data_IF_555022575455
#
_entry.id   IF_555022575455
#
_cell.length_a   1.000
_cell.length_b   1.000
_cell.length_c   1.000
_cell.angle_alpha   90.00
_cell.angle_beta   90.00
_cell.angle_gamma   90.00
#
_symmetry.space_group_name_H-M   'P 1'
#
loop_
_entity.id
_entity.type
_entity.pdbx_description
1 polymer ?
#
# COMPACT_ATOMS: atom_id res chain seq x y z
N UNK A 1 -24.11 15.43 20.81
CA UNK A 1 -25.26 15.99 21.70
C UNK A 1 -26.58 14.75 20.91
N UNK A 2 -27.04 14.05 21.84
CA UNK A 2 -28.34 12.84 21.43
C UNK A 2 -29.51 13.84 21.30
N UNK A 3 -30.47 14.05 20.20
CA UNK A 3 -31.36 14.76 20.60
C UNK A 3 -32.24 13.53 20.59
N UNK A 4 -34.01 13.50 20.71
CA UNK A 4 -34.76 12.41 21.80
C UNK A 4 -35.39 11.72 19.95
N UNK A 5 -34.63 11.56 19.17
CA UNK A 5 -34.91 10.71 17.63
C UNK A 5 -33.96 9.62 17.48
N UNK A 6 -32.37 9.76 18.45
CA UNK A 6 -31.68 8.95 18.33
C UNK A 6 -30.26 9.36 16.89
N UNK A 7 -30.93 10.48 16.05
CA UNK A 7 -29.84 10.94 15.04
C UNK A 7 -28.98 11.74 15.53
N UNK A 8 -27.82 10.93 15.14
CA UNK A 8 -26.37 11.40 15.60
C UNK A 8 -26.02 12.38 14.19
N UNK A 9 -25.56 13.25 14.30
CA UNK A 9 -24.86 13.66 13.18
C UNK A 9 -23.49 13.39 13.09
N UNK A 10 -22.76 12.86 11.74
CA UNK A 10 -21.38 12.24 11.56
C UNK A 10 -20.68 13.56 11.10
N UNK A 11 -19.02 14.25 11.62
CA UNK A 11 -18.58 14.96 11.66
C UNK A 11 -17.22 14.78 10.85
N UNK A 12 -16.62 13.40 11.11
CA UNK A 12 -15.95 12.82 10.51
C UNK A 12 -15.93 11.14 10.69
N UNK A 13 -14.62 11.25 10.51
CA UNK A 13 -14.39 9.66 10.60
C UNK A 13 -12.96 9.09 11.07
N UNK A 14 -12.86 7.99 11.72
CA UNK A 14 -11.91 7.43 12.92
C UNK A 14 -11.49 6.30 12.42
N UNK A 15 -10.05 6.08 11.99
CA UNK A 15 -9.40 4.54 12.08
C UNK A 15 -9.23 3.89 12.96
N UNK A 16 -8.97 2.61 13.05
CA UNK A 16 -8.77 1.43 13.96
C UNK A 16 -7.20 1.77 14.57
N UNK A 17 -6.45 2.90 13.94
CA UNK A 17 -5.32 3.49 14.79
C UNK A 17 -5.54 4.87 15.93
N UNK A 18 -6.94 5.02 15.85
CA UNK A 18 -7.71 5.70 16.58
C UNK A 18 -7.37 7.44 16.29
N UNK A 19 -6.77 7.28 14.58
CA UNK A 19 -6.85 8.80 13.80
C UNK A 19 -7.82 9.27 13.18
N UNK A 20 -8.17 10.59 13.81
CA UNK A 20 -9.63 11.16 13.32
C UNK A 20 -9.67 12.30 12.32
N UNK A 21 -10.49 12.23 11.02
CA UNK A 21 -10.39 12.76 10.07
C UNK A 21 -11.80 13.84 10.05
N UNK A 22 -11.76 15.16 10.36
CA UNK A 22 -13.09 15.93 10.41
C UNK A 22 -13.61 16.07 8.87
N UNK A 23 -14.48 15.78 8.94
CA UNK A 23 -15.42 16.25 7.40
C UNK A 23 -15.57 17.77 7.18
N UNK A 24 -15.18 18.26 5.95
CA UNK A 24 -15.14 19.48 5.40
C UNK A 24 -17.25 19.91 6.05
N UNK A 25 -18.04 19.22 5.77
CA UNK A 25 -19.69 19.49 6.09
C UNK A 25 -20.14 18.40 7.16
N UNK A 26 -20.99 18.53 8.07
CA UNK A 26 -21.41 17.67 8.89
C UNK A 26 -22.63 16.91 7.89
N UNK A 27 -22.86 15.72 8.49
CA UNK A 27 -23.47 15.37 7.91
C UNK A 27 -24.98 14.77 8.86
N UNK A 28 -26.11 15.85 8.23
CA UNK A 28 -27.44 14.98 9.51
C UNK A 28 -28.46 14.17 8.77
N UNK A 29 -27.98 13.19 9.74
CA UNK A 29 -28.77 11.69 9.50
C UNK A 29 -30.18 12.01 9.62
N UNK A 30 -30.78 13.17 9.89
CA UNK A 30 -31.88 13.07 9.94
C UNK A 30 -32.99 13.90 8.56
N UNK A 31 -32.04 14.50 8.22
CA UNK A 31 -32.53 14.65 6.66
C UNK A 31 -32.45 13.44 5.36
N UNK A 32 -32.21 12.18 5.75
CA UNK A 32 -32.04 10.81 5.51
C UNK A 32 -33.58 10.37 5.96
N UNK A 33 -34.26 10.66 6.64
CA UNK A 33 -35.22 10.55 7.19
C UNK A 33 -35.35 8.78 7.34
N UNK A 34 -34.21 8.36 7.96
CA UNK A 34 -34.35 6.85 8.43
C UNK A 34 -33.89 5.96 7.02
N UNK A 35 -33.15 6.35 6.13
CA UNK A 35 -32.75 5.49 4.62
C UNK A 35 -31.40 5.75 4.91
N UNK A 36 -30.86 4.33 5.54
CA UNK A 36 -29.45 4.40 6.08
C UNK A 36 -29.02 4.70 4.01
N UNK A 37 -28.86 3.94 3.08
CA UNK A 37 -28.06 4.28 2.15
C UNK A 37 -27.74 5.55 1.41
N UNK A 38 -28.74 6.86 1.98
CA UNK A 38 -28.61 8.17 1.76
C UNK A 38 -27.45 8.85 2.11
N UNK A 39 -27.54 8.68 3.76
CA UNK A 39 -26.26 8.94 4.12
C UNK A 39 -25.07 8.40 4.50
N UNK A 40 -25.03 6.90 3.82
CA UNK A 40 -24.29 6.29 3.28
C UNK A 40 -23.46 7.08 2.26
N UNK A 41 -24.41 7.54 0.90
CA UNK A 41 -23.94 7.71 -0.19
C UNK A 41 -23.13 9.68 0.22
N UNK A 42 -23.72 10.05 1.33
CA UNK A 42 -23.13 10.93 1.84
C UNK A 42 -21.84 11.23 2.22
N UNK A 43 -21.56 10.26 3.41
CA UNK A 43 -20.49 9.64 3.92
C UNK A 43 -19.41 9.39 2.81
N UNK A 44 -19.56 8.60 1.58
CA UNK A 44 -18.76 8.40 0.59
C UNK A 44 -17.97 9.72 0.06
N UNK A 45 -19.29 10.56 -0.25
CA UNK A 45 -18.55 11.83 -0.79
C UNK A 45 -18.20 12.82 0.20
N UNK A 46 -18.19 12.46 1.53
CA UNK A 46 -17.32 14.08 2.41
C UNK A 46 -15.90 13.53 2.71
N UNK A 47 -16.12 11.81 2.90
CA UNK A 47 -14.51 11.54 2.91
C UNK A 47 -13.65 11.70 1.95
N UNK A 48 -14.27 11.78 0.51
CA UNK A 48 -13.33 12.38 -0.45
C UNK A 48 -12.98 13.54 -0.50
N UNK A 49 -14.38 14.49 -0.58
CA UNK A 49 -14.19 15.67 -0.34
C UNK A 49 -13.12 16.47 1.03
N UNK A 50 -13.46 15.96 1.79
CA UNK A 50 -12.54 16.09 3.22
C UNK A 50 -10.51 15.64 3.00
N UNK A 51 -10.74 14.42 2.40
CA UNK A 51 -9.34 13.84 2.20
C UNK A 51 -8.67 15.03 1.38
N UNK A 52 -9.35 15.23 -0.14
CA UNK A 52 -9.02 16.26 -1.22
C UNK A 52 -8.45 17.58 -0.81
N UNK A 53 -9.49 18.31 0.51
CA UNK A 53 -9.34 19.31 1.24
C UNK A 53 -7.66 19.14 1.85
N UNK A 54 -7.60 18.61 2.72
CA UNK A 54 -6.53 18.27 3.86
C UNK A 54 -5.58 17.73 3.25
N UNK A 55 -5.15 17.12 2.16
CA UNK A 55 -4.05 16.80 1.59
C UNK A 55 -3.38 17.84 0.81
N UNK A 56 -4.30 18.88 -0.35
CA UNK A 56 -4.05 20.42 -0.14
C UNK A 56 -3.40 21.50 0.84
N UNK A 57 -3.86 21.45 1.69
CA UNK A 57 -3.92 21.96 2.71
C UNK A 57 -2.45 21.60 3.47
N UNK A 58 -2.63 20.50 3.72
CA UNK A 58 -0.82 19.62 4.11
C UNK A 58 -0.02 19.85 3.32
N UNK A 59 0.44 19.65 1.87
CA UNK A 59 0.77 19.89 0.97
C UNK A 59 1.35 21.45 0.74
N UNK A 60 0.55 22.84 1.18
CA UNK A 60 0.63 24.19 1.42
C UNK A 60 1.42 24.65 2.81
N UNK A 61 1.38 23.37 3.65
CA UNK A 61 1.90 23.76 5.10
C UNK A 61 3.33 23.48 4.86
N UNK A 62 3.86 22.02 4.18
CA UNK A 62 4.98 21.35 4.47
C UNK A 62 6.11 22.32 4.69
N UNK A 63 6.16 23.27 3.36
CA UNK A 63 7.22 24.28 3.75
C UNK A 63 7.44 25.36 4.48
N UNK A 64 5.95 25.20 5.21
CA UNK A 64 5.73 26.43 6.35
C UNK A 64 6.05 26.40 7.65
N UNK A 65 5.79 24.60 7.93
CA UNK A 65 5.96 24.20 9.20
C UNK A 65 6.70 23.01 9.41
N UNK A 66 7.51 23.27 10.47
CA UNK A 66 8.84 22.34 10.59
C UNK A 66 8.36 20.97 10.55
N UNK A 67 9.42 20.41 10.10
CA UNK A 67 8.97 18.73 9.20
C UNK A 67 8.43 17.95 10.67
N UNK A 68 8.62 18.22 11.85
CA UNK A 68 8.81 17.82 13.39
C UNK A 68 6.89 17.57 13.23
N UNK A 69 6.64 19.00 13.62
CA UNK A 69 5.47 20.04 13.46
C UNK A 69 4.22 19.31 12.77
N UNK A 70 4.94 19.50 11.24
CA UNK A 70 4.35 18.80 10.07
C UNK A 70 3.35 17.36 10.39
N UNK A 71 4.55 16.93 10.55
CA UNK A 71 4.27 15.32 10.92
C UNK A 71 3.13 14.69 11.62
N UNK A 72 3.24 15.35 13.19
CA UNK A 72 2.72 15.03 13.97
C UNK A 72 1.01 15.98 13.96
N UNK A 73 1.08 17.33 13.02
CA UNK A 73 -0.31 17.60 13.00
C UNK A 73 -1.06 16.67 12.17
N UNK A 74 -0.63 16.45 10.80
CA UNK A 74 -1.95 15.94 10.27
C UNK A 74 -1.70 14.42 9.91
N UNK A 75 -2.93 14.28 9.45
CA UNK A 75 -3.45 12.31 9.66
C UNK A 75 -2.19 11.74 9.00
N UNK A 76 -1.81 10.37 9.09
CA UNK A 76 -1.18 9.28 8.57
C UNK A 76 -0.46 9.55 6.99
N UNK A 77 -2.05 8.93 6.59
CA UNK A 77 -2.38 9.09 4.87
C UNK A 77 -2.02 10.16 4.16
N UNK A 78 -2.46 11.31 4.73
CA UNK A 78 -2.10 13.13 3.92
C UNK A 78 -0.61 13.25 4.30
N UNK A 79 0.29 12.84 5.72
CA UNK A 79 1.35 12.64 5.42
C UNK A 79 2.06 11.64 4.58
N UNK A 80 2.03 10.82 4.31
CA UNK A 80 2.56 9.74 3.44
C UNK A 80 2.30 10.43 1.89
N UNK A 81 0.61 10.93 1.10
CA UNK A 81 0.92 11.53 0.05
C UNK A 81 1.40 13.09 -0.21
N UNK A 82 1.46 13.34 0.61
CA UNK A 82 2.30 15.09 0.43
C UNK A 82 3.47 14.87 0.39
N UNK A 83 4.06 13.90 1.53
CA UNK A 83 5.74 13.29 1.40
C UNK A 83 6.43 13.06 -0.01
N UNK A 84 5.34 12.37 -0.40
CA UNK A 84 5.72 11.55 -1.78
C UNK A 84 4.95 12.35 -2.94
N UNK A 85 4.63 13.24 -3.06
CA UNK A 85 4.19 14.43 -3.69
C UNK A 85 5.28 15.66 -3.60
N UNK A 86 5.60 15.96 -2.23
CA UNK A 86 6.97 17.01 -2.32
C UNK A 86 8.09 16.29 -2.50
N UNK A 87 8.46 14.95 -2.43
CA UNK A 87 9.47 14.58 -3.02
C UNK A 87 9.32 13.71 -4.69
N UNK A 88 8.64 13.88 -5.06
CA UNK A 88 8.79 13.75 -6.68
C UNK A 88 8.92 14.94 -6.81
N UNK A 89 8.43 16.24 -6.80
CA UNK A 89 8.62 17.48 -6.98
C UNK A 89 10.29 17.48 -6.78
N UNK A 90 10.57 17.83 -5.46
CA UNK A 90 11.69 18.62 -5.53
C UNK A 90 13.17 17.40 -6.23
N UNK A 91 12.66 15.97 -6.24
CA UNK A 91 13.61 15.06 -7.01
C UNK A 91 13.84 15.31 -8.49
N UNK A 92 12.73 15.61 -9.35
CA UNK A 92 12.77 16.05 -10.54
C UNK A 92 12.78 17.59 -10.71
N UNK A 93 12.88 18.35 -9.58
CA UNK A 93 14.00 19.42 -10.22
C UNK A 93 15.37 19.43 -9.95
N UNK A 94 15.84 18.32 -8.98
CA UNK A 94 16.88 17.86 -8.74
C UNK A 94 17.41 17.21 -9.91
N UNK A 95 16.78 16.59 -10.31
CA UNK A 95 17.45 15.88 -11.91
C UNK A 95 17.70 16.76 -12.81
N UNK A 96 16.71 17.68 -12.99
CA UNK A 96 16.76 18.45 -14.08
C UNK A 96 17.76 19.76 -14.22
N UNK A 97 18.02 20.34 -13.19
CA UNK A 97 19.24 21.13 -12.27
C UNK A 97 20.73 20.56 -12.53
N UNK A 98 20.59 19.20 -12.35
CA UNK A 98 21.61 18.47 -11.90
C UNK A 98 22.35 18.83 -10.34
N UNK A 99 21.22 18.70 -9.49
CA UNK A 99 22.02 18.98 -8.09
C UNK A 99 21.02 17.66 -7.17
N UNK A 100 21.03 16.60 -7.52
CA UNK A 100 20.93 15.27 -7.09
C UNK A 100 21.71 15.19 -5.71
N UNK A 101 22.81 15.35 -5.89
CA UNK A 101 23.73 15.23 -4.57
C UNK A 101 23.45 16.27 -3.69
N UNK A 102 23.13 17.33 -3.45
CA UNK A 102 22.73 18.35 -2.73
C UNK A 102 21.51 18.05 -2.04
N UNK A 103 20.66 17.53 -2.77
CA UNK A 103 19.25 16.83 -2.68
C UNK A 103 19.33 15.75 -1.51
N UNK A 104 19.97 15.10 -2.03
CA UNK A 104 20.27 13.37 -1.16
C UNK A 104 20.84 13.88 0.13
N UNK A 105 21.97 14.78 -0.03
CA UNK A 105 22.64 15.36 1.28
C UNK A 105 21.31 16.19 2.49
N UNK A 106 20.58 16.83 1.73
CA UNK A 106 19.19 17.44 2.71
C UNK A 106 18.59 16.63 3.10
N UNK A 107 18.40 15.73 2.17
CA UNK A 107 16.80 14.56 2.51
C UNK A 107 17.10 13.76 3.54
N UNK A 108 18.81 13.31 3.27
CA UNK A 108 19.39 11.98 4.63
C UNK A 108 19.55 13.11 5.97
N UNK A 109 19.43 14.47 5.86
CA UNK A 109 19.17 14.95 7.33
C UNK A 109 17.83 14.81 7.64
N UNK A 110 17.32 15.07 7.06
CA UNK A 110 15.82 15.07 6.74
C UNK A 110 14.76 13.69 7.55
N UNK A 111 15.63 12.88 7.18
CA UNK A 111 15.67 11.18 7.40
C UNK A 111 15.51 10.81 8.76
N UNK A 112 17.43 11.71 9.19
CA UNK A 112 17.53 11.42 10.53
C UNK A 112 16.95 12.00 11.40
N UNK A 113 16.35 13.43 11.26
CA UNK A 113 16.02 14.05 12.48
C UNK A 113 14.13 13.12 12.21
N UNK A 114 13.70 12.78 11.34
CA UNK A 114 12.46 12.09 11.88
C UNK A 114 12.91 10.34 12.85
N UNK A 115 14.02 9.57 12.73
CA UNK A 115 14.19 8.58 12.87
C UNK A 115 14.73 8.98 14.75
N UNK A 116 15.53 10.39 14.94
CA UNK A 116 15.57 11.18 16.03
C UNK A 116 14.22 11.25 17.01
N UNK A 117 13.35 11.58 16.48
CA UNK A 117 11.72 11.54 17.19
C UNK A 117 11.55 10.36 17.90
N UNK A 118 11.61 9.17 16.86
CA UNK A 118 11.04 8.12 17.19
C UNK A 118 11.84 7.27 18.49
N UNK A 119 13.56 8.03 18.39
CA UNK A 119 14.49 7.46 19.46
C UNK A 119 13.63 8.52 21.02
N UNK A 120 13.19 9.85 21.05
CA UNK A 120 12.84 10.30 21.55
C UNK A 120 11.57 9.70 22.83
N UNK A 121 10.82 8.99 22.17
CA UNK A 121 9.36 9.05 22.37
C UNK A 121 8.27 9.41 21.39
N UNK A 122 6.83 8.92 21.66
CA UNK A 122 6.39 9.52 20.66
C UNK A 122 5.20 8.81 20.94
N UNK A 123 3.62 9.43 21.18
CA UNK A 123 2.07 8.88 21.03
C UNK A 123 2.18 7.65 20.22
N UNK A 124 1.18 6.62 20.48
CA UNK A 124 1.22 5.22 19.55
C UNK A 124 1.08 5.88 18.20
N UNK A 125 0.36 6.63 17.75
CA UNK A 125 -0.17 7.40 16.72
C UNK A 125 0.81 7.99 15.86
N UNK A 126 1.56 8.76 16.75
CA UNK A 126 2.28 9.75 16.04
C UNK A 126 3.99 9.01 15.72
N UNK A 127 4.46 8.34 16.81
CA UNK A 127 4.85 6.54 16.44
C UNK A 127 4.85 5.98 14.57
N UNK A 128 3.40 5.41 15.27
CA UNK A 128 3.23 5.01 13.80
C UNK A 128 3.50 5.64 12.13
N UNK A 129 2.87 7.07 12.68
CA UNK A 129 3.14 7.94 11.53
C UNK A 129 4.89 8.39 10.99
N UNK A 130 5.40 8.43 12.05
CA UNK A 130 6.73 8.67 11.66
C UNK A 130 7.21 6.98 11.39
N UNK A 131 7.28 6.07 11.52
CA UNK A 131 7.66 4.64 11.00
C UNK A 131 6.78 4.49 9.48
N UNK A 132 6.05 4.76 9.46
CA UNK A 132 5.39 4.96 7.72
C UNK A 132 6.04 5.69 7.13
N UNK A 133 6.32 6.90 7.52
CA UNK A 133 7.13 7.74 6.93
C UNK A 133 8.89 7.57 6.39
N UNK A 134 9.32 6.72 7.66
CA UNK A 134 10.79 6.80 7.78
C UNK A 134 10.90 5.65 6.40
N UNK A 135 9.76 4.23 6.49
CA UNK A 135 9.65 3.38 5.46
C UNK A 135 9.46 3.84 3.85
N UNK A 136 8.75 4.79 3.68
CA UNK A 136 8.52 5.31 2.59
C UNK A 136 9.95 6.03 2.23
N UNK A 137 10.53 6.95 2.90
CA UNK A 137 11.56 7.85 2.77
C UNK A 137 13.08 6.80 2.67
N UNK A 138 13.43 6.07 3.22
CA UNK A 138 14.50 5.36 2.82
C UNK A 138 14.22 4.69 1.50
N UNK A 139 13.06 4.31 1.50
CA UNK A 139 12.52 4.18 -0.44
C UNK A 139 13.02 4.98 -1.00
N UNK A 140 12.80 5.95 -0.87
CA UNK A 140 12.84 7.12 -1.73
C UNK A 140 13.98 7.90 -1.79
N UNK A 141 15.03 7.95 -0.61
CA UNK A 141 16.51 8.14 -0.59
C UNK A 141 17.19 6.83 -1.27
N UNK A 142 17.31 5.69 -1.65
CA UNK A 142 17.62 4.68 -2.04
C UNK A 142 17.15 4.60 -3.71
N UNK A 143 15.92 5.32 -3.97
CA UNK A 143 15.97 5.42 -5.66
C UNK A 143 16.86 6.61 -5.85
N UNK A 144 17.20 8.12 -5.50
CA UNK A 144 17.87 9.39 -5.45
C UNK A 144 19.03 8.74 -5.38
N UNK A 145 19.81 7.83 -4.94
CA UNK A 145 20.85 7.12 -4.68
C UNK A 145 21.25 6.74 -5.74
N UNK A 146 20.51 5.55 -6.46
CA UNK A 146 20.43 5.12 -7.60
C UNK A 146 20.72 5.78 -9.21
N UNK A 147 19.44 6.36 -8.87
CA UNK A 147 19.77 7.72 -9.92
C UNK A 147 20.68 8.89 -10.20
N UNK A 148 21.33 8.96 -9.14
CA UNK A 148 22.87 9.73 -8.79
C UNK A 148 23.83 8.82 -9.58
N UNK A 149 23.80 7.66 -9.15
CA UNK A 149 24.89 6.58 -9.54
C UNK A 149 24.94 6.29 -11.09
N UNK A 150 23.65 5.90 -11.66
CA UNK A 150 23.40 5.80 -13.23
C UNK A 150 23.53 7.35 -13.90
N UNK A 151 24.06 8.63 -13.66
CA UNK A 151 24.29 10.09 -13.60
C UNK A 151 22.64 9.70 -14.68
N UNK A 152 21.43 9.91 -14.44
CA UNK A 152 20.12 10.21 -14.72
C UNK A 152 19.88 11.91 -15.08
N UNK A 153 20.12 12.35 -16.47
CA UNK A 153 20.06 14.12 -16.09
C UNK A 153 18.34 14.40 -16.79
N UNK A 154 17.21 13.45 -16.67
CA UNK A 154 16.25 13.25 -17.72
C UNK A 154 15.04 12.99 -16.77
N UNK A 155 14.04 13.80 -16.68
CA UNK A 155 12.96 13.10 -16.26
C UNK A 155 11.92 12.64 -17.27
N UNK A 156 12.73 12.24 -18.22
CA UNK A 156 11.96 11.63 -19.28
C UNK A 156 12.65 10.03 -19.39
N UNK A 157 13.58 9.96 -18.60
CA UNK A 157 14.46 8.52 -18.42
C UNK A 157 13.84 7.26 -17.78
N UNK A 158 14.12 5.97 -18.10
CA UNK A 158 13.50 5.38 -17.83
C UNK A 158 13.70 4.97 -16.52
N UNK A 159 14.92 4.85 -15.82
CA UNK A 159 15.00 4.94 -14.33
C UNK A 159 14.41 5.84 -13.13
N UNK A 160 14.10 6.68 -13.76
CA UNK A 160 12.89 7.81 -12.83
C UNK A 160 11.50 7.19 -13.57
N UNK A 161 11.36 7.34 -14.69
CA UNK A 161 9.99 6.84 -14.69
C UNK A 161 9.52 5.72 -14.72
N UNK A 162 10.30 4.14 -13.94
CA UNK A 162 9.81 3.29 -13.54
C UNK A 162 9.63 2.90 -11.75
N UNK A 163 9.89 4.69 -11.39
CA UNK A 163 9.32 4.79 -9.84
C UNK A 163 7.84 5.30 -9.97
N UNK A 164 7.25 5.10 -8.71
CA UNK A 164 6.56 5.50 -8.29
C UNK A 164 6.08 7.33 -7.78
N UNK A 165 5.27 8.09 -8.73
CA UNK A 165 5.84 9.12 -8.62
C UNK A 165 4.16 9.83 -8.42
N UNK A 166 4.22 10.87 -7.59
CA UNK A 166 2.35 11.62 -7.61
C UNK A 166 3.02 13.05 -8.06
N UNK A 167 2.09 13.18 -8.43
CA UNK A 167 1.82 14.88 -9.24
C UNK A 167 0.16 15.70 -9.12
N UNK A 168 0.66 16.64 -8.51
CA UNK A 168 -0.75 17.77 -8.53
C UNK A 168 -1.28 18.04 -10.12
N UNK A 169 -2.34 17.54 -10.12
CA UNK A 169 -3.17 18.05 -11.43
C UNK A 169 -3.42 20.14 -11.20
N UNK A 170 -3.09 20.36 -12.39
CA UNK A 170 -3.29 21.81 -13.09
C UNK A 170 -4.52 22.44 -11.98
N UNK A 171 -5.71 22.40 -12.12
CA UNK A 171 -7.14 22.90 -12.14
C UNK A 171 -7.79 22.83 -11.00
N UNK A 172 -7.85 21.65 -10.30
CA UNK A 172 -8.47 21.25 -9.04
C UNK A 172 -7.78 20.64 -7.98
N UNK A 173 -6.96 20.68 -7.87
CA UNK A 173 -6.26 19.90 -6.66
C UNK A 173 -6.19 18.91 -6.51
N UNK A 174 -6.06 17.44 -7.59
CA UNK A 174 -6.68 16.17 -7.61
C UNK A 174 -5.02 16.04 -7.41
N UNK A 175 -5.14 14.65 -6.89
CA UNK A 175 -3.55 14.02 -7.39
C UNK A 175 -3.50 12.97 -8.06
N UNK A 176 -2.44 12.38 -8.82
CA UNK A 176 -2.01 11.31 -9.56
C UNK A 176 -1.20 10.93 -9.73
N UNK A 177 -1.34 9.57 -9.75
CA UNK A 177 -0.22 8.47 -9.41
C UNK A 177 0.23 7.83 -10.52
N UNK A 178 1.86 7.70 -10.70
CA UNK A 178 2.63 7.77 -11.91
C UNK A 178 3.37 6.59 -11.73
N UNK A 179 3.22 5.69 -12.85
CA UNK A 179 4.42 5.28 -12.63
C UNK A 179 4.81 4.34 -13.93
N UNK A 180 6.08 4.12 -15.06
CA UNK A 180 5.85 3.87 -16.12
C UNK A 180 5.04 4.85 -17.02
N UNK A 181 4.40 4.31 -17.83
CA UNK A 181 3.43 4.81 -18.92
C UNK A 181 1.87 4.96 -18.25
N UNK A 182 2.18 4.30 -17.08
CA UNK A 182 0.05 4.41 -15.97
C UNK A 182 -0.01 5.35 -15.34
N UNK A 183 -0.70 6.29 -15.47
CA UNK A 183 -1.63 7.37 -14.70
C UNK A 183 -2.94 7.01 -14.37
N UNK A 184 -2.97 7.10 -13.03
CA UNK A 184 -4.39 7.19 -12.13
C UNK A 184 -4.46 8.15 -11.51
N UNK A 185 -5.64 8.53 -11.23
CA UNK A 185 -6.08 9.27 -10.33
C UNK A 185 -6.35 8.59 -9.02
N UNK A 186 -5.84 9.43 -7.65
CA UNK A 186 -5.06 9.10 -6.40
C UNK A 186 -7.20 8.71 -5.90
N UNK A 187 -7.44 8.02 -5.18
CA UNK A 187 -8.72 7.39 -5.25
C UNK A 187 -9.23 7.65 -3.85
N UNK A 188 -8.79 8.94 -3.29
CA UNK A 188 -9.06 9.74 -1.79
C UNK A 188 -10.25 8.77 -1.15
N UNK A 189 -10.04 7.28 -0.87
CA UNK A 189 -10.68 6.46 -0.03
C UNK A 189 -9.87 6.76 1.31
N UNK A 190 -10.48 7.20 2.45
CA UNK A 190 -9.65 6.71 3.80
C UNK A 190 -9.08 5.39 4.16
N UNK A 191 -8.59 4.98 4.30
CA UNK A 191 -7.60 3.47 4.48
C UNK A 191 -7.00 3.62 5.94
N UNK A 192 -6.61 4.78 6.57
CA UNK A 192 -6.47 5.23 8.29
C UNK A 192 -4.77 5.16 7.88
N UNK A 193 -4.56 5.08 9.03
CA UNK A 193 -2.55 5.20 9.19
C UNK A 193 -1.97 3.21 9.64
N UNK A 194 -2.50 3.02 8.72
CA UNK A 194 -2.05 1.17 8.36
C UNK A 194 -0.54 1.31 8.08
N UNK A 195 0.52 -0.01 8.52
CA UNK A 195 1.78 0.28 8.48
C UNK A 195 1.85 0.12 6.70
N UNK A 196 3.19 0.79 6.19
CA UNK A 196 3.24 0.36 5.22
C UNK A 196 4.31 -0.33 4.56
N UNK A 197 4.29 -1.41 3.20
CA UNK A 197 5.55 -2.71 2.95
C UNK A 197 6.58 -2.21 2.42
N UNK A 198 7.71 -2.47 3.30
CA UNK A 198 8.85 -1.98 3.23
C UNK A 198 9.12 -2.65 1.04
N UNK A 199 9.55 -1.58 0.56
CA UNK A 199 9.80 -1.43 -0.46
C UNK A 199 11.12 -2.39 -0.49
N UNK A 200 11.35 -3.39 -1.75
CA UNK A 200 12.17 -4.40 -2.32
C UNK A 200 12.53 -4.03 -4.11
N UNK A 201 13.86 -4.34 -4.46
CA UNK A 201 13.27 -4.90 -5.70
C UNK A 201 12.73 -5.59 -6.54
N UNK A 202 12.19 -6.67 -6.00
CA UNK A 202 10.95 -7.55 -5.70
C UNK A 202 9.78 -7.21 -6.01
N UNK A 203 9.40 -5.83 -4.80
CA UNK A 203 8.18 -5.69 -4.64
C UNK A 203 8.20 -4.28 -5.82
N UNK A 204 9.02 -3.71 -6.38
CA UNK A 204 9.17 -2.76 -7.13
C UNK A 204 8.73 -2.82 -8.22
N UNK A 205 9.27 -4.54 -8.70
CA UNK A 205 8.83 -5.08 -10.33
C UNK A 205 7.47 -5.57 -9.94
N UNK A 206 6.77 -6.26 -9.04
CA UNK A 206 5.45 -6.48 -8.74
C UNK A 206 4.57 -5.19 -9.35
N UNK A 207 5.22 -4.13 -8.62
CA UNK A 207 4.35 -2.61 -8.48
C UNK A 207 4.21 -2.27 -9.97
N UNK A 208 5.71 -2.11 -10.81
CA UNK A 208 5.20 -2.20 -12.67
C UNK A 208 4.49 -2.97 -12.74
N UNK A 209 4.54 -4.37 -13.06
CA UNK A 209 3.55 -5.19 -13.60
C UNK A 209 2.40 -5.12 -13.02
N UNK A 210 1.59 -4.73 -12.25
CA UNK A 210 0.47 -4.13 -12.00
C UNK A 210 0.19 -2.96 -12.04
N UNK A 211 1.14 -2.34 -12.23
CA UNK A 211 0.86 -0.87 -12.78
C UNK A 211 0.36 -0.81 -14.28
N UNK A 212 1.19 -1.77 -14.90
CA UNK A 212 1.03 -1.99 -16.42
C UNK A 212 -0.21 -2.51 -16.46
N UNK A 213 -0.87 -3.73 -16.06
CA UNK A 213 -1.96 -4.13 -16.23
C UNK A 213 -3.12 -3.28 -15.91
N UNK A 214 -3.15 -2.53 -14.80
CA UNK A 214 -4.72 -1.76 -14.69
C UNK A 214 -4.24 -0.27 -16.04
N UNK A 215 -3.22 0.04 -16.28
CA UNK A 215 -3.78 0.57 -17.99
C UNK A 215 -4.15 -0.20 -19.05
N UNK A 216 -3.94 -1.39 -19.23
CA UNK A 216 -4.43 -2.83 -20.02
C UNK A 216 -6.07 -3.03 -19.62
N UNK A 217 -6.56 -2.43 -18.77
CA UNK A 217 -7.54 -3.14 -18.09
C UNK A 217 -7.76 -4.19 -17.64
N UNK A 218 -6.35 -4.68 -17.40
CA UNK A 218 -6.59 -6.35 -17.16
C UNK A 218 -6.41 -6.70 -15.47
N UNK A 219 -6.32 -7.89 -14.98
CA UNK A 219 -6.13 -8.13 -13.67
C UNK A 219 -4.24 -8.29 -13.36
N UNK A 220 -3.92 -8.17 -12.33
CA UNK A 220 -2.36 -8.64 -12.05
C UNK A 220 -2.68 -10.25 -11.16
N UNK A 221 -1.48 -11.19 -11.52
CA UNK A 221 -1.46 -12.13 -11.11
C UNK A 221 0.17 -12.38 -10.59
N UNK A 222 0.37 -11.83 -9.72
CA UNK A 222 1.29 -12.55 -8.60
C UNK A 222 1.89 -13.69 -8.52
N UNK A 223 2.61 -14.62 -8.29
CA UNK A 223 2.93 -15.44 -7.99
C UNK A 223 4.18 -16.52 -7.46
N UNK A 224 4.48 -17.50 -6.50
CA UNK A 224 5.34 -17.94 -6.36
C UNK A 224 5.07 -18.55 -5.18
N UNK A 225 5.76 -18.91 -3.92
CA UNK A 225 6.48 -19.54 -2.39
C UNK A 225 5.48 -18.46 -1.39
N UNK A 226 5.02 -19.31 -1.06
CA UNK A 226 4.42 -18.69 1.19
C UNK A 226 5.45 -18.13 1.56
N UNK A 227 4.91 -16.93 1.49
CA UNK A 227 5.85 -15.87 2.72
C UNK A 227 6.91 -14.90 1.43
N UNK A 228 6.54 -14.98 0.16
CA UNK A 228 7.18 -14.14 -0.97
C UNK A 228 6.56 -12.48 -0.85
N UNK A 229 5.68 -12.10 -0.07
CA UNK A 229 4.85 -11.17 0.11
C UNK A 229 3.55 -10.62 -1.33
N UNK A 230 3.39 -11.69 -1.99
CA UNK A 230 2.41 -11.59 -3.17
C UNK A 230 0.84 -10.38 -2.42
N UNK A 231 0.46 -10.72 -1.65
CA UNK A 231 -0.81 -10.44 -1.46
C UNK A 231 -0.28 -9.05 -1.05
N UNK A 232 0.31 -9.00 0.38
CA UNK A 232 1.04 -7.64 0.79
C UNK A 232 1.21 -6.41 0.01
N UNK A 233 1.97 -7.20 -1.87
CA UNK A 233 2.21 -5.64 -2.18
C UNK A 233 1.16 -5.43 -3.44
N UNK A 234 0.00 -6.21 -3.62
CA UNK A 234 -1.22 -5.86 -4.06
C UNK A 234 -1.52 -4.86 -3.00
N UNK A 235 -1.94 -5.21 -1.53
CA UNK A 235 -2.35 -4.58 -0.61
C UNK A 235 -1.74 -2.89 -0.78
N UNK A 236 -0.32 -3.22 -0.65
CA UNK A 236 0.48 -1.88 -0.40
C UNK A 236 0.03 -0.81 -2.02
N UNK A 237 0.21 -1.28 -3.00
CA UNK A 237 -0.41 -1.30 -4.29
C UNK A 237 -1.53 0.23 -3.77
N UNK A 238 -2.37 -0.91 -3.96
CA UNK A 238 -4.18 -0.04 -3.92
C UNK A 238 -3.99 0.73 -2.57
N UNK A 239 -2.87 0.62 -1.39
CA UNK A 239 -2.85 1.91 -0.24
C UNK A 239 -2.47 3.17 -1.06
N UNK A 240 -1.45 2.75 -2.06
CA UNK A 240 -0.56 3.68 -2.24
C UNK A 240 -1.03 4.68 -3.17
N UNK A 241 -2.63 4.14 -4.16
CA UNK A 241 -2.99 4.67 -4.71
C UNK A 241 -4.62 5.48 -4.39
N UNK A 242 -4.37 4.95 -2.86
CA UNK A 242 -5.46 5.11 -1.96
C UNK A 242 -6.89 4.56 -2.32
N UNK A 243 -6.95 3.57 -2.62
CA UNK A 243 -8.01 2.72 -2.88
C UNK A 243 -7.89 1.67 -1.90
N UNK A 244 -9.24 0.89 -1.80
CA UNK A 244 -9.62 0.21 -0.44
C UNK A 244 -9.70 -1.52 -1.48
N UNK A 245 -8.63 -1.88 -0.74
CA UNK A 245 -8.47 -3.18 -1.51
C UNK A 245 -8.91 -4.40 -0.09
N UNK A 246 -9.52 -5.18 -0.89
CA UNK A 246 -10.58 -6.51 0.15
C UNK A 246 -9.83 -7.40 -0.57
N UNK A 247 -8.88 -8.39 0.47
CA UNK A 247 -8.63 -9.10 0.36
C UNK A 247 -9.45 -10.06 0.99
N UNK A 248 -9.53 -11.51 -0.56
CA UNK A 248 -10.56 -12.89 -0.33
C UNK A 248 -9.47 -13.77 -0.45
N UNK A 249 -9.70 -14.63 0.81
CA UNK A 249 -8.61 -15.90 1.15
C UNK A 249 -9.63 -17.11 0.15
N UNK A 250 -8.97 -17.51 -1.35
CA UNK A 250 -9.91 -18.55 -1.47
C UNK A 250 -9.91 -19.53 -1.36
N UNK A 251 -10.63 -20.80 -0.94
CA UNK A 251 -10.82 -21.97 -0.75
C UNK A 251 -11.89 -23.04 -1.83
N UNK A 252 -11.66 -24.15 -1.53
CA UNK A 252 -12.45 -25.25 -2.53
C UNK A 252 -13.95 -25.23 -2.35
N UNK A 253 -14.82 -24.45 -1.20
CA UNK A 253 -15.69 -24.11 -1.15
C UNK A 253 -16.70 -23.24 -1.81
N UNK A 254 -15.88 -22.29 -2.44
CA UNK A 254 -16.22 -21.18 -3.34
C UNK A 254 -17.23 -21.30 -4.86
N UNK A 255 -18.23 -21.01 -4.54
CA UNK A 255 -18.94 -21.49 -5.45
C UNK A 255 -19.32 -19.85 -6.78
N UNK A 256 -19.36 -20.12 -7.99
CA UNK A 256 -19.56 -19.31 -8.71
C UNK A 256 -21.35 -17.95 -8.78
N UNK A 257 -21.76 -18.46 -7.65
CA UNK A 257 -22.78 -17.69 -7.14
C UNK A 257 -22.57 -16.14 -6.08
N UNK A 258 -21.75 -16.75 -5.80
CA UNK A 258 -21.09 -16.08 -4.09
C UNK A 258 -19.94 -15.41 -4.56
N UNK A 259 -18.72 -15.59 -5.64
CA UNK A 259 -18.08 -14.46 -6.55
C UNK A 259 -18.71 -13.73 -7.23
N UNK A 260 -19.66 -14.27 -7.95
CA UNK A 260 -20.59 -12.89 -9.15
C UNK A 260 -21.41 -12.04 -8.12
N UNK A 261 -21.81 -12.19 -6.89
CA UNK A 261 -22.38 -11.39 -5.93
C UNK A 261 -21.58 -10.49 -5.39
N UNK A 262 -20.17 -10.88 -5.04
CA UNK A 262 -18.77 -10.84 -4.41
C UNK A 262 -18.55 -9.67 -6.13
N UNK A 263 -18.44 -9.92 -7.45
CA UNK A 263 -17.70 -9.32 -8.31
C UNK A 263 -19.00 -8.05 -9.13
N UNK A 264 -19.85 -8.28 -8.59
CA UNK A 264 -20.96 -7.24 -8.87
C UNK A 264 -20.84 -5.77 -7.24
N UNK A 265 -20.79 -6.11 -6.60
CA UNK A 265 -20.15 -5.05 -5.43
C UNK A 265 -18.76 -4.49 -5.25
N UNK A 266 -17.86 -5.40 -6.48
CA UNK A 266 -16.72 -4.74 -6.89
C UNK A 266 -17.16 -3.67 -8.10
N UNK A 267 -17.71 -3.97 -8.99
CA UNK A 267 -17.74 -3.54 -10.08
C UNK A 267 -18.60 -1.90 -9.82
N UNK A 268 -20.01 -1.89 -8.92
CA UNK A 268 -20.41 -1.02 -8.52
C UNK A 268 -19.66 -0.21 -8.20
N UNK A 269 -18.90 -0.35 -6.32
CA UNK A 269 -18.05 0.15 -6.07
C UNK A 269 -16.60 1.13 -6.47
N UNK A 270 -16.00 0.37 -7.23
CA UNK A 270 -15.14 0.52 -7.62
C UNK A 270 -13.81 -0.28 -6.78
N UNK A 271 -14.10 -0.54 -5.58
CA UNK A 271 -12.91 -0.99 -4.92
C UNK A 271 -11.83 -1.68 -5.41
N UNK A 272 -10.76 -2.28 -4.59
CA UNK A 272 -9.67 -3.39 -5.65
C UNK A 272 -10.22 -4.79 -4.71
N UNK A 273 -9.91 -5.80 -5.11
CA UNK A 273 -10.01 -7.27 -5.05
C UNK A 273 -8.61 -7.59 -4.95
N UNK A 274 -8.07 -8.35 -4.25
CA UNK A 274 -6.99 -9.71 -4.61
C UNK A 274 -7.73 -11.12 -3.27
N UNK A 275 -7.80 -11.59 -4.48
CA UNK A 275 -7.98 -12.93 -4.45
C UNK A 275 -6.88 -13.74 -4.41
N UNK A 276 -6.81 -14.06 -2.86
CA UNK A 276 -5.61 -14.80 -2.09
C UNK A 276 -5.61 -16.17 -2.48
N UNK A 277 -4.61 -16.87 -3.11
CA UNK A 277 -4.90 -18.61 -3.06
C UNK A 277 -5.74 -18.94 -3.89
N UNK A 278 -5.75 -18.02 -5.19
CA UNK A 278 -6.79 -18.37 -6.30
C UNK A 278 -6.64 -19.84 -6.96
N UNK A 279 -5.83 -19.99 -7.05
CA UNK A 279 -5.74 -21.54 -7.18
C UNK A 279 -6.27 -22.75 -6.51
N UNK A 280 -6.69 -22.67 -5.49
CA UNK A 280 -7.62 -23.87 -4.67
C UNK A 280 -9.19 -23.31 -5.16
N UNK A 281 -9.71 -22.60 -5.97
CA UNK A 281 -11.13 -22.69 -6.27
C UNK A 281 -11.15 -23.92 -7.83
N UNK A 282 -12.15 -24.76 -7.29
CA UNK A 282 -12.42 -25.48 -8.66
C UNK A 282 -12.17 -25.08 -9.85
N UNK A 283 -11.94 -25.94 -10.71
CA UNK A 283 -11.82 -25.72 -11.91
C UNK A 283 -12.80 -25.41 -13.07
N UNK A 284 -14.18 -25.78 -12.58
CA UNK A 284 -15.09 -25.72 -13.22
C UNK A 284 -16.02 -24.39 -12.58
N UNK A 285 -15.35 -24.29 -11.51
CA UNK A 285 -15.87 -22.70 -10.99
C UNK A 285 -15.24 -21.66 -11.47
N UNK A 286 -13.58 -22.10 -11.62
CA UNK A 286 -13.05 -21.02 -12.06
C UNK A 286 -13.50 -20.43 -13.21
N UNK A 287 -13.66 -21.36 -14.64
CA UNK A 287 -14.16 -21.03 -15.44
C UNK A 287 -15.59 -19.87 -15.65
N UNK A 288 -16.59 -20.45 -15.10
CA UNK A 288 -17.37 -19.23 -15.11
C UNK A 288 -16.79 -18.10 -14.15
N UNK A 289 -15.99 -17.73 -13.38
CA UNK A 289 -15.77 -17.14 -13.20
C UNK A 289 -14.35 -15.98 -13.92
N UNK A 290 -14.09 -16.85 -14.60
CA UNK A 290 -13.27 -16.29 -15.35
C UNK A 290 -14.19 -15.12 -17.12
N UNK A 291 -15.20 -16.08 -16.81
CA UNK A 291 -16.40 -15.48 -17.91
C UNK A 291 -17.02 -13.95 -17.17
N UNK A 292 -17.12 -14.11 -15.80
CA UNK A 292 -17.82 -13.00 -14.84
C UNK A 292 -16.63 -11.49 -15.25
N UNK A 293 -15.63 -12.41 -14.59
CA UNK A 293 -14.55 -11.25 -14.32
C UNK A 293 -14.03 -10.33 -16.07
N UNK A 294 -14.12 -11.31 -17.25
CA UNK A 294 -13.64 -10.81 -18.43
C UNK A 294 -14.96 -9.78 -19.10
N UNK A 295 -16.29 -10.41 -18.67
CA UNK A 295 -17.41 -8.74 -18.50
C UNK A 295 -17.29 -7.99 -18.02
N UNK A 296 -16.38 -7.61 -16.97
CA UNK A 296 -16.07 -6.66 -16.22
C UNK A 296 -15.34 -5.92 -17.05
N UNK A 297 -14.03 -6.28 -17.49
CA UNK A 297 -13.27 -6.02 -18.45
C UNK A 297 -13.22 -5.50 -19.37
N UNK A 298 -14.43 -6.33 -20.49
CA UNK A 298 -14.89 -5.71 -21.71
C UNK A 298 -15.53 -4.41 -21.24
N UNK A 299 -16.51 -4.40 -20.16
CA UNK A 299 -17.05 -3.12 -20.00
C UNK A 299 -16.45 -2.05 -19.58
N UNK A 300 -15.21 -2.18 -18.94
CA UNK A 300 -14.28 -0.83 -18.64
C UNK A 300 -13.88 -0.70 -20.06
N UNK A 301 -13.16 -1.77 -20.61
CA UNK A 301 -12.09 -1.36 -21.69
C UNK A 301 -13.17 -0.37 -22.81
N UNK A 302 -14.41 -0.45 -23.06
CA UNK A 302 -15.79 -0.06 -23.78
C UNK A 302 -16.25 1.06 -23.09
N UNK A 303 -15.44 1.60 -22.04
CA UNK A 303 -15.41 2.67 -21.37
C UNK A 303 -17.52 2.76 -20.95
N UNK A 304 -18.10 1.77 -20.84
CA UNK A 304 -19.06 1.33 -20.67
C UNK A 304 -19.45 2.58 -18.74
N UNK A 305 -20.69 2.60 -19.03
CA UNK A 305 -21.54 4.03 -17.59
C UNK A 305 -21.93 2.81 -16.85
N UNK A 306 -23.50 2.15 -17.75
CA UNK A 306 -23.80 0.42 -17.41
C UNK A 306 -23.60 -0.66 -17.86
N UNK A 307 -23.63 -1.53 -17.68
CA UNK A 307 -23.47 -2.69 -18.13
C UNK A 307 -24.76 -4.10 -17.30
N UNK A 308 -24.47 -4.94 -18.49
CA UNK A 308 -25.46 -6.16 -17.91
C UNK A 308 -24.43 -7.53 -17.49
N UNK A 309 -24.54 -7.71 -15.96
CA UNK A 309 -24.02 -8.85 -15.42
C UNK A 309 -24.64 -9.57 -14.79
N UNK A 310 -24.71 -11.09 -15.84
CA UNK A 310 -25.40 -12.06 -15.37
C UNK A 310 -27.15 -11.69 -15.18
N UNK A 311 -27.26 -11.34 -15.96
CA UNK A 311 -28.83 -11.06 -16.01
C UNK A 311 -29.59 -9.46 -15.16
N UNK A 312 -28.69 -8.73 -14.64
CA UNK A 312 -28.70 -7.58 -14.13
C UNK A 312 -27.67 -6.66 -14.59
N UNK A 313 -28.61 -5.56 -14.91
CA UNK A 313 -27.77 -4.21 -15.52
C UNK A 313 -27.82 -3.24 -14.20
N UNK A 314 -25.82 -3.07 -14.31
CA UNK A 314 -25.52 -2.18 -12.84
C UNK A 314 -24.67 -1.19 -13.32
N UNK A 315 -24.52 0.21 -12.67
CA UNK A 315 -23.58 0.79 -12.64
C UNK A 315 -22.11 0.18 -12.54
N UNK A 316 -21.47 0.88 -13.32
CA UNK A 316 -19.77 0.31 -13.99
C UNK A 316 -19.04 1.41 -13.38
N UNK A 317 -18.29 1.11 -12.21
CA UNK A 317 -17.55 2.26 -11.49
C UNK A 317 -16.22 1.73 -12.08
N UNK A 318 -15.34 2.28 -13.01
CA UNK A 318 -14.29 2.13 -13.91
C UNK A 318 -12.73 1.95 -13.08
N UNK A 319 -12.97 2.44 -11.74
CA UNK A 319 -11.30 2.75 -10.95
C UNK A 319 -11.12 0.79 -10.78
N UNK A 320 -12.70 -0.27 -10.41
CA UNK A 320 -12.60 -1.39 -9.87
C UNK A 320 -11.25 -2.10 -10.57
N UNK A 321 -10.18 -2.92 -10.25
CA UNK A 321 -9.09 -3.86 -10.26
C UNK A 321 -9.20 -5.31 -9.60
N UNK A 322 -8.96 -6.22 -10.19
CA UNK A 322 -8.41 -7.75 -9.78
C UNK A 322 -7.67 -7.92 -9.56
N UNK A 323 -7.34 -8.44 -8.46
CA UNK A 323 -5.72 -9.34 -8.68
C UNK A 323 -6.19 -10.53 -7.75
N UNK A 324 -5.04 -11.99 -8.26
CA UNK A 324 -4.99 -13.15 -7.91
C UNK A 324 -3.23 -13.33 -7.35
N UNK A 325 -3.63 -14.12 -6.86
CA UNK A 325 -2.46 -14.48 -6.09
C UNK A 325 -2.36 -16.06 -6.08
N UNK A 326 -1.34 -17.00 -6.66
CA UNK A 326 -0.68 -17.83 -6.85
C UNK A 326 0.08 -18.42 -5.93
N UNK A 327 0.24 -19.80 -5.22
CA UNK A 327 1.44 -20.69 -5.18
C UNK A 327 1.01 -21.99 -5.69
N UNK A 328 2.55 -21.99 -7.22
CA UNK A 328 2.65 -22.86 -7.70
C UNK A 328 2.96 -24.33 -7.04
N UNK A 329 3.97 -24.29 -6.17
CA UNK A 329 4.43 -25.04 -5.64
C UNK A 329 3.95 -25.57 -4.62
N UNK A 330 2.68 -26.16 -3.99
CA UNK A 330 1.89 -26.41 -3.13
C UNK A 330 1.20 -27.62 -3.65
N UNK A 331 1.57 -29.05 -3.49
CA UNK A 331 0.91 -29.99 -4.57
C UNK A 331 -0.56 -30.19 -4.46
N UNK A 332 -0.77 -29.95 -4.18
CA UNK A 332 -2.73 -29.66 -4.22
C UNK A 332 -3.04 -28.97 -5.12
N UNK A 333 -2.61 -27.54 -5.66
CA UNK A 333 -2.63 -26.33 -6.56
C UNK A 333 -3.14 -26.95 -7.68
N UNK A 334 -4.39 -26.52 -8.72
CA UNK A 334 -4.08 -26.87 -10.13
C UNK A 334 -4.02 -25.66 -10.73
N UNK A 335 -3.42 -25.72 -11.68
CA UNK A 335 -3.31 -25.08 -12.72
C UNK A 335 -4.23 -24.25 -13.62
N UNK A 336 -4.22 -23.02 -13.61
CA UNK A 336 -5.15 -22.29 -13.64
C UNK A 336 -5.06 -22.62 -15.75
N UNK A 337 -6.76 -22.38 -15.82
CA UNK A 337 -7.03 -22.94 -17.53
C UNK A 337 -6.66 -21.12 -18.20
N UNK A 338 -5.70 -21.52 -19.60
CA UNK A 338 -5.19 -20.89 -20.26
C UNK A 338 -5.97 -19.37 -21.09
N UNK A 339 -7.74 -19.73 -20.94
CA UNK A 339 -8.45 -18.35 -21.13
C UNK A 339 -8.79 -17.60 -19.59
N UNK A 340 -8.26 -18.30 -18.35
CA UNK A 340 -8.06 -17.20 -17.74
C UNK A 340 -6.77 -16.36 -17.39
N UNK A 341 -5.85 -17.10 -17.92
CA UNK A 341 -4.39 -16.25 -17.99
C UNK A 341 -4.54 -14.99 -18.60
N UNK A 342 -5.00 -15.34 -19.80
CA UNK A 342 -5.45 -14.13 -20.42
C UNK A 342 -5.69 -12.94 -20.14
N UNK A 343 -6.51 -13.19 -18.91
CA UNK A 343 -7.10 -12.05 -18.08
C UNK A 343 -6.74 -10.94 -17.13
N UNK A 344 -5.21 -11.70 -16.91
CA UNK A 344 -4.12 -11.06 -15.80
C UNK A 344 -2.65 -10.77 -16.41
N UNK A 345 -2.60 -10.07 -15.68
CA UNK A 345 -0.44 -9.77 -16.31
C UNK A 345 0.25 -10.82 -15.05
N UNK A 346 0.67 -11.67 -15.11
CA UNK A 346 1.61 -12.77 -14.16
C UNK A 346 3.03 -11.95 -13.93
N UNK A 347 2.72 -12.23 -12.58
CA UNK A 347 4.34 -11.88 -12.27
C UNK A 347 5.12 -12.80 -10.67
N UNK A 348 6.67 -12.78 -11.41
CA UNK A 348 7.28 -14.17 -10.16
C UNK A 348 7.68 -12.99 -9.28
N UNK A 349 6.78 -13.53 -8.17
CA UNK A 349 7.23 -13.14 -6.18
C UNK A 349 7.94 -14.51 -5.97
N UNK A 350 9.52 -15.00 -5.99
CA UNK A 350 10.19 -15.87 -5.85
C UNK A 350 10.98 -14.97 -4.41
N UNK A 351 11.86 -14.89 -4.13
CA UNK A 351 12.62 -14.90 -2.77
C UNK A 351 12.91 -13.45 -2.73
N UNK A 352 12.33 -13.14 -1.17
CA UNK A 352 12.31 -11.36 -0.80
C UNK A 352 13.49 -11.44 -0.42
N UNK A 353 13.90 -9.70 -0.66
CA UNK A 353 15.31 -9.36 0.45
C UNK A 353 15.16 -9.51 1.42
N UNK A 354 15.39 -10.38 2.92
CA UNK A 354 15.27 -10.43 3.61
C UNK A 354 16.18 -9.25 4.73
N UNK A 355 17.29 -9.24 4.19
CA UNK A 355 18.27 -7.92 4.88
C UNK A 355 17.65 -7.06 4.43
N UNK A 356 17.46 -6.55 3.28
CA UNK A 356 16.96 -5.04 3.47
C UNK A 356 15.81 -5.02 3.99
N UNK A 357 14.87 -6.03 4.17
CA UNK A 357 13.44 -5.71 4.74
C UNK A 357 13.82 -5.54 6.32
N UNK A 358 14.99 -6.58 7.10
CA UNK A 358 14.89 -6.25 8.51
C UNK A 358 16.05 -4.60 8.66
N UNK A 359 16.79 -3.96 7.60
CA UNK A 359 17.16 -3.38 7.75
C UNK A 359 16.47 -1.88 8.04
N UNK A 360 15.36 -1.58 7.15
CA UNK A 360 14.80 -0.97 6.69
C UNK A 360 13.66 -0.57 7.99
N UNK A 361 13.09 -2.32 8.15
CA UNK A 361 12.27 -2.50 9.85
C UNK A 361 12.77 -2.15 11.33
N UNK A 362 14.23 -2.20 11.16
CA UNK A 362 15.34 -1.63 12.38
C UNK A 362 14.99 -0.04 12.56
N UNK A 363 15.40 0.37 11.16
CA UNK A 363 15.79 1.93 10.94
C UNK A 363 14.58 2.80 11.10
N UNK A 364 13.11 1.91 10.95
CA UNK A 364 11.78 2.68 11.30
C UNK A 364 11.44 2.48 12.56
N UNK A 365 12.36 1.54 13.00
CA UNK A 365 12.09 1.40 14.78
C UNK A 365 12.75 2.01 15.32
N UNK A 366 13.49 2.69 14.69
CA UNK A 366 14.80 3.95 15.44
C UNK A 366 16.03 3.25 15.91
N UNK A 367 16.33 2.30 15.14
CA UNK A 367 17.53 1.79 15.51
C UNK A 367 19.13 2.61 14.79
N UNK A 368 20.21 3.06 15.32
CA UNK A 368 20.70 3.33 14.57
C UNK A 368 21.93 2.99 13.51
N UNK A 369 22.21 1.29 14.37
CA UNK A 369 23.18 0.43 13.43
C UNK A 369 22.51 -0.33 12.40
N UNK A 370 21.23 0.16 12.61
CA UNK A 370 20.04 -0.79 11.81
C UNK A 370 20.40 -1.66 10.68
N UNK A 371 21.48 -1.41 9.88
CA UNK A 371 22.29 -1.85 8.66
C UNK A 371 23.39 -3.54 9.11
N UNK A 372 23.89 -3.08 10.13
CA UNK A 372 24.82 -3.46 10.70
C UNK A 372 24.23 -5.07 11.35
N UNK A 373 22.88 -4.18 12.62
CA UNK A 373 22.46 -5.26 13.07
C UNK A 373 21.61 -6.33 12.13
N UNK A 374 21.13 -5.81 11.24
CA UNK A 374 20.26 -6.43 10.23
C UNK A 374 20.87 -7.65 9.61
N UNK A 375 22.34 -7.62 9.06
CA UNK A 375 23.02 -8.56 8.57
C UNK A 375 23.02 -9.55 10.00
N UNK A 376 23.52 -9.06 11.22
CA UNK A 376 23.52 -10.27 12.21
C UNK A 376 22.44 -11.03 12.41
N UNK A 377 21.43 -10.44 12.57
CA UNK A 377 20.11 -10.99 12.36
C UNK A 377 20.34 -12.38 11.33
N UNK A 378 20.34 -11.60 10.12
CA UNK A 378 19.79 -12.62 8.96
C UNK A 378 20.66 -14.01 8.85
N UNK A 379 22.21 -13.58 8.85
CA UNK A 379 23.49 -14.45 9.04
C UNK A 379 23.28 -15.55 10.13
N UNK A 380 22.67 -14.99 11.58
CA UNK A 380 22.03 -16.17 12.25
C UNK A 380 21.05 -17.09 11.93
N UNK A 381 20.41 -16.26 11.52
CA UNK A 381 18.73 -17.30 10.73
C UNK A 381 19.26 -18.12 9.92
N UNK A 382 20.07 -17.49 9.04
CA UNK A 382 20.45 -18.35 8.09
C UNK A 382 21.94 -19.73 8.80
N UNK A 383 22.62 -19.22 9.48
CA UNK A 383 23.12 -20.31 10.51
C UNK A 383 22.36 -21.48 11.07
N UNK A 384 20.96 -20.80 11.54
CA UNK A 384 20.27 -21.63 12.44
C UNK A 384 19.78 -22.61 11.09
N UNK A 385 19.29 -22.02 9.85
CA UNK A 385 18.85 -22.84 9.13
C UNK A 385 19.99 -24.14 8.45
N UNK A 386 21.05 -23.82 8.51
CA UNK A 386 21.98 -24.71 8.08
C UNK A 386 22.58 -25.87 8.34
N UNK A 387 22.71 -25.42 9.85
CA UNK A 387 23.58 -25.84 11.08
C UNK A 387 22.21 -26.61 12.07
N UNK A 388 21.39 -26.19 12.10
CA UNK A 388 21.02 -27.27 13.15
C UNK A 388 19.76 -28.64 12.54
N UNK A 389 19.66 -29.01 13.43
CA UNK A 389 18.92 -30.74 13.12
C UNK A 389 18.13 -30.51 12.22
N UNK A 390 17.11 -31.07 10.72
CA UNK A 390 16.30 -30.59 10.40
C UNK A 390 15.26 -31.11 10.96
N UNK A 391 13.96 -30.31 11.99
CA UNK A 391 12.84 -30.59 13.10
C UNK A 391 11.45 -29.43 12.38
N UNK A 392 10.55 -30.63 12.07
CA UNK A 392 9.26 -30.35 11.14
C UNK A 392 8.83 -28.65 11.87
N UNK A 393 9.45 -28.31 13.29
CA UNK A 393 8.87 -26.93 14.30
C UNK A 393 9.60 -25.73 14.32
N UNK A 394 10.74 -26.08 13.45
CA UNK A 394 11.53 -25.20 13.34
C UNK A 394 11.06 -24.04 11.79
N UNK A 395 11.08 -22.64 12.34
CA UNK A 395 10.85 -21.75 10.80
C UNK A 395 11.51 -20.58 10.75
N UNK A 396 12.27 -20.32 9.83
CA UNK A 396 13.19 -19.63 9.61
C UNK A 396 13.13 -18.63 8.64
N UNK A 397 11.73 -18.80 8.15
CA UNK A 397 11.48 -18.13 6.98
C UNK A 397 10.91 -16.27 7.46
N UNK A 398 10.34 -16.15 6.73
CA UNK A 398 10.04 -14.08 6.31
C UNK A 398 9.61 -14.48 7.64
N UNK A 399 8.56 -14.86 7.72
CA UNK A 399 6.94 -14.94 9.59
C UNK A 399 7.88 -14.69 10.38
N UNK A 400 8.83 -15.66 10.96
CA UNK A 400 9.73 -15.90 11.79
C UNK A 400 10.65 -14.72 12.29
N UNK A 401 11.37 -14.39 11.07
CA UNK A 401 12.10 -12.47 11.08
C UNK A 401 11.08 -11.60 11.48
N UNK A 402 10.40 -11.67 10.66
CA UNK A 402 9.40 -10.33 11.25
C UNK A 402 8.57 -10.50 12.87
N UNK A 403 8.39 -11.63 12.83
CA UNK A 403 7.85 -11.78 14.57
C UNK A 403 9.27 -11.19 15.39
N UNK A 404 10.42 -11.36 15.40
CA UNK A 404 11.41 -11.30 15.83
C UNK A 404 12.04 -9.98 16.16
N UNK A 405 11.47 -9.28 14.52
CA UNK A 405 12.36 -7.59 14.62
C UNK A 405 11.06 -6.97 15.15
N UNK A 406 9.57 -7.30 15.30
CA UNK A 406 8.90 -6.98 15.76
C UNK A 406 8.82 -6.44 17.47
N UNK A 407 9.18 -8.03 18.03
CA UNK A 407 9.56 -7.97 19.66
C UNK A 407 10.81 -7.42 19.34
N UNK A 408 11.86 -7.02 18.82
CA UNK A 408 12.98 -6.59 19.04
C UNK A 408 12.92 -4.74 18.83
N UNK A 409 12.12 -4.01 17.90
CA UNK A 409 11.49 -3.18 18.24
C UNK A 409 10.30 -2.54 19.82
N UNK A 410 9.31 -3.73 20.29
CA UNK A 410 8.63 -3.62 21.67
C UNK A 410 9.73 -3.40 22.47
N UNK A 411 10.69 -4.27 23.02
CA UNK A 411 11.78 -4.37 23.72
C UNK A 411 12.79 -2.91 23.88
N UNK A 412 12.91 -2.00 22.27
CA UNK A 412 13.20 -1.10 22.45
C UNK A 412 13.15 0.01 23.35
N UNK A 413 11.47 0.68 22.97
CA UNK A 413 11.19 1.03 24.25
C UNK A 413 11.22 1.01 25.51
N UNK A 414 11.01 -0.71 25.78
CA UNK A 414 11.09 -0.69 27.47
C UNK A 414 12.47 -0.91 27.97
N UNK A 415 13.47 -0.62 27.20
CA UNK A 415 15.09 -1.00 27.71
C UNK A 415 15.75 0.27 27.10
N UNK A 416 15.37 1.42 27.08
CA UNK A 416 15.80 2.42 26.72
C UNK A 416 17.64 2.66 27.11
N UNK A 417 17.73 2.03 28.32
CA UNK A 417 19.35 2.31 28.67
C UNK A 417 20.20 1.10 28.19
N UNK A 418 19.57 0.03 27.30
CA UNK A 418 20.63 -1.02 26.92
C UNK A 418 21.19 -0.83 25.18
N UNK A 419 22.41 -0.96 24.80
CA UNK A 419 22.44 -0.58 23.20
C UNK A 419 21.59 -1.74 22.73
N UNK A 420 21.51 -0.83 21.30
CA UNK A 420 20.85 -1.55 20.17
C UNK A 420 21.45 -2.77 20.25
N UNK A 421 22.64 -3.17 20.33
CA UNK A 421 23.39 -4.54 20.37
C UNK A 421 22.63 -5.57 21.66
N UNK A 422 22.68 -5.09 22.00
CA UNK A 422 22.17 -5.78 24.00
C UNK A 422 20.26 -6.57 23.62
N UNK A 423 19.76 -5.37 22.86
CA UNK A 423 18.16 -5.94 22.85
C UNK A 423 18.07 -6.30 21.35
N UNK A 424 19.19 -7.18 20.76
CA UNK A 424 19.00 -7.97 19.73
C UNK A 424 18.94 -9.13 20.66
N UNK A 425 20.00 -9.48 21.22
CA UNK A 425 20.51 -10.58 21.95
C UNK A 425 19.29 -10.85 23.24
N UNK A 426 18.31 -10.20 23.76
CA UNK A 426 17.11 -10.18 24.98
C UNK A 426 16.16 -10.83 23.71
#
# INVERSE_FOLDING_TARGET
QTDKFGNQDIIGMKSLAEEEVSFTNTIFTADAKGMVEKWLLQLEKQMIMSLKDIINKSISDFYQTPLLKWCLYWPGQVVSVSSMLNWTSDASEAIEKSSLKSFLDKFNNQLSEIVSLIQNGLSSRAELNCRNLVILNVHARNVIERIYEQNVLSIQDFNWKSQLRYYQGNDSGEVFVEMVTTRIQYGYEYIGNSPRLVMTPLTERCYRTLMGALKMHLGGAPEGPAGSGKTETCKDLAKAVAKQCVIFNCSDGIDYHGMGKFLKGLAQSGAWACFDEFNRIDLDVLSVVAQQIQTIQNAIASNLTTFNFEGAELTLNKSCSIFITMNPSYGTRKAIPDNLKLLFRPVAMMLPDISMIAQVTLYAMGFQNARSLAKKIIDAYKLCSEQLSYQAHYDFGMRAVKSTLTATGKLRLKTPELTDENKLIL
#
